data_IF_234166190817
#
_entry.id   IF_234166190817
#
_cell.length_a   1.000
_cell.length_b   1.000
_cell.length_c   1.000
_cell.angle_alpha   90.00
_cell.angle_beta   90.00
_cell.angle_gamma   90.00
#
_symmetry.space_group_name_H-M   'P 1'
#
loop_
_entity.id
_entity.type
_entity.pdbx_description
1 polymer ?
#
# COMPACT_ATOMS: atom_id res chain seq x y z
N UNK A 1 63.45 21.41 -8.91
CA UNK A 1 61.98 21.76 -9.19
C UNK A 1 61.16 20.65 -9.61
N UNK A 2 61.64 19.49 -10.05
CA UNK A 2 60.58 18.87 -10.09
C UNK A 2 59.70 18.36 -8.67
N UNK A 3 60.37 18.20 -8.16
CA UNK A 3 60.12 17.63 -6.52
C UNK A 3 58.65 18.94 -6.02
N UNK A 4 59.46 20.29 -6.45
CA UNK A 4 58.43 21.40 -5.67
C UNK A 4 57.09 21.01 -6.53
N UNK A 5 57.04 21.03 -7.70
CA UNK A 5 56.34 20.95 -8.73
C UNK A 5 55.27 19.82 -8.20
N UNK A 6 55.67 18.64 -7.73
CA UNK A 6 54.97 17.56 -7.22
C UNK A 6 54.37 18.21 -6.13
N UNK A 7 54.99 18.79 -4.87
CA UNK A 7 54.35 18.65 -3.55
C UNK A 7 52.92 20.18 -3.92
N UNK A 8 53.74 20.68 -4.71
CA UNK A 8 52.52 22.40 -5.12
C UNK A 8 51.08 21.47 -6.01
N UNK A 9 51.30 20.00 -6.49
CA UNK A 9 50.39 19.71 -7.58
C UNK A 9 49.27 18.79 -6.39
N UNK A 10 49.87 18.34 -5.32
CA UNK A 10 49.42 17.55 -4.01
C UNK A 10 48.34 18.58 -3.27
N UNK A 11 48.79 19.74 -3.33
CA UNK A 11 48.62 20.39 -2.40
C UNK A 11 47.11 21.00 -2.53
N UNK A 12 47.11 21.09 -3.66
CA UNK A 12 45.92 21.79 -5.02
C UNK A 12 44.91 21.06 -4.66
N UNK A 13 45.72 19.40 -5.05
CA UNK A 13 44.37 18.19 -4.92
C UNK A 13 43.26 18.07 -3.31
N UNK A 14 43.89 18.31 -2.58
CA UNK A 14 43.57 19.04 -0.78
C UNK A 14 42.79 19.80 -0.92
N UNK A 15 42.81 20.95 -1.39
CA UNK A 15 42.26 22.38 -1.17
C UNK A 15 40.77 22.21 -1.90
N UNK A 16 40.88 21.12 -2.94
CA UNK A 16 38.84 20.50 -3.74
C UNK A 16 38.23 20.24 -2.39
N UNK A 17 37.69 21.00 -1.53
CA UNK A 17 36.24 20.73 -0.85
C UNK A 17 35.79 19.72 -1.76
N UNK A 18 35.58 18.87 -2.40
CA UNK A 18 34.72 17.95 -3.29
C UNK A 18 33.87 17.54 -1.65
N UNK A 19 32.77 18.11 -1.46
CA UNK A 19 31.47 17.71 -0.74
C UNK A 19 30.73 16.36 -1.98
N UNK A 20 31.54 15.32 -2.39
CA UNK A 20 31.15 13.87 -2.63
C UNK A 20 29.62 13.66 -1.19
N UNK A 21 28.82 14.80 -1.09
CA UNK A 21 27.73 14.38 -0.47
C UNK A 21 26.98 12.60 -1.23
N UNK A 22 27.03 11.83 -1.00
CA UNK A 22 26.63 10.95 -1.40
C UNK A 22 24.86 10.64 -1.14
N UNK A 23 24.13 11.58 -2.49
CA UNK A 23 22.67 11.75 -2.33
C UNK A 23 22.25 10.54 -1.48
N UNK A 24 21.61 10.57 -0.38
CA UNK A 24 20.76 9.81 0.58
C UNK A 24 20.23 8.59 -0.42
N UNK A 25 21.33 7.44 -0.26
CA UNK A 25 20.65 6.16 -0.87
C UNK A 25 19.13 5.62 0.18
N UNK A 26 18.39 5.73 -0.62
CA UNK A 26 17.08 5.46 0.04
C UNK A 26 16.66 4.13 0.35
N UNK A 27 16.20 3.91 1.69
CA UNK A 27 16.42 2.64 2.07
C UNK A 27 14.92 1.65 1.67
N UNK A 28 15.66 1.21 0.83
CA UNK A 28 14.09 0.47 -0.17
C UNK A 28 13.97 -0.57 0.75
N UNK A 29 14.56 -1.01 1.46
CA UNK A 29 14.31 -2.06 2.13
C UNK A 29 12.90 -2.44 2.89
N UNK A 30 12.54 -1.26 3.48
CA UNK A 30 11.73 -1.12 3.72
C UNK A 30 9.84 -1.57 2.38
N UNK A 31 9.98 -0.56 1.47
CA UNK A 31 9.29 -1.16 0.34
C UNK A 31 8.96 -2.57 -0.04
N UNK A 32 10.50 -3.32 -0.34
CA UNK A 32 10.34 -4.52 -0.62
C UNK A 32 9.70 -5.54 0.58
N UNK A 33 9.93 -5.04 1.90
CA UNK A 33 9.41 -5.69 2.68
C UNK A 33 7.91 -5.74 2.70
N UNK A 34 7.28 -4.26 2.33
CA UNK A 34 5.75 -4.02 2.19
C UNK A 34 5.50 -4.81 1.01
N UNK A 35 6.17 -4.93 0.16
CA UNK A 35 5.21 -5.96 -1.38
C UNK A 35 5.46 -7.31 -0.55
N UNK A 36 6.33 -7.80 -0.01
CA UNK A 36 6.10 -8.83 0.49
C UNK A 36 5.09 -9.26 1.50
N UNK A 37 4.78 -8.79 2.27
CA UNK A 37 3.78 -8.86 3.11
C UNK A 37 2.55 -8.31 2.15
N UNK A 38 1.90 -7.24 2.14
CA UNK A 38 1.05 -7.16 0.63
C UNK A 38 0.44 -8.68 -0.08
N UNK A 39 1.71 -9.28 -0.44
CA UNK A 39 1.37 -10.48 -1.45
C UNK A 39 1.59 -11.56 -0.26
N UNK A 40 1.73 -12.08 0.34
CA UNK A 40 1.06 -13.04 1.57
C UNK A 40 -0.37 -12.68 2.39
N UNK A 41 -0.54 -11.41 2.48
CA UNK A 41 -1.36 -10.90 2.73
C UNK A 41 -3.04 -10.99 1.66
N UNK A 42 -2.40 -11.21 0.68
CA UNK A 42 -3.78 -10.88 -0.58
C UNK A 42 -3.80 -12.82 -0.75
N UNK A 43 -2.76 -13.64 -0.38
CA UNK A 43 -3.25 -15.14 -0.25
C UNK A 43 -3.99 -15.43 1.00
N UNK A 44 -3.73 -15.07 2.25
CA UNK A 44 -4.75 -15.29 3.19
C UNK A 44 -6.38 -14.48 2.96
N UNK A 45 -6.49 -13.39 2.10
CA UNK A 45 -7.73 -12.75 2.01
C UNK A 45 -7.96 -13.70 1.04
N UNK A 46 -7.90 -14.03 0.16
CA UNK A 46 -8.30 -15.07 -1.38
C UNK A 46 -8.74 -16.36 -0.29
N UNK A 47 -8.23 -17.27 0.16
CA UNK A 47 -8.61 -17.68 1.68
C UNK A 47 -9.51 -17.64 1.94
N UNK A 48 -10.01 -16.67 3.12
CA UNK A 48 -10.61 -16.43 3.91
C UNK A 48 -11.65 -16.01 3.11
N UNK A 49 -11.65 -15.35 1.88
CA UNK A 49 -13.08 -14.82 1.19
C UNK A 49 -13.70 -16.52 0.46
N UNK A 50 -12.98 -17.52 0.09
CA UNK A 50 -13.21 -18.91 -0.32
C UNK A 50 -14.22 -18.88 1.14
N UNK A 51 -13.12 -19.45 2.45
CA UNK A 51 -14.12 -20.27 3.14
C UNK A 51 -15.06 -19.48 3.56
N UNK A 52 -15.43 -17.89 3.76
CA UNK A 52 -16.31 -17.19 4.57
C UNK A 52 -17.53 -17.76 3.57
N UNK A 53 -17.20 -17.79 1.93
CA UNK A 53 -18.33 -18.39 0.76
C UNK A 53 -18.76 -19.17 1.34
N UNK A 54 -17.99 -20.58 1.57
CA UNK A 54 -18.41 -21.56 1.71
C UNK A 54 -19.32 -21.69 2.97
N UNK A 55 -19.08 -21.25 3.93
CA UNK A 55 -19.91 -21.03 5.44
C UNK A 55 -21.52 -20.46 4.81
N UNK A 56 -20.99 -18.86 4.27
CA UNK A 56 -22.35 -18.37 3.62
C UNK A 56 -23.52 -19.51 2.67
N UNK A 57 -22.94 -19.94 1.93
CA UNK A 57 -23.59 -20.80 1.22
C UNK A 57 -23.83 -22.07 2.04
N UNK A 58 -23.29 -22.83 2.69
CA UNK A 58 -24.23 -23.88 3.58
C UNK A 58 -25.47 -23.47 4.48
N UNK A 59 -24.92 -21.92 5.06
CA UNK A 59 -25.89 -21.29 6.08
C UNK A 59 -27.04 -21.04 5.30
N UNK A 60 -26.79 -20.32 4.09
CA UNK A 60 -28.15 -19.89 3.42
C UNK A 60 -29.60 -21.04 2.78
N UNK A 61 -28.44 -22.52 2.33
CA UNK A 61 -28.99 -23.28 1.87
C UNK A 61 -29.71 -23.91 3.16
N UNK A 62 -29.52 -23.90 4.62
CA UNK A 62 -30.45 -24.46 5.82
C UNK A 62 -31.59 -23.10 6.07
N UNK A 63 -31.40 -21.65 5.98
CA UNK A 63 -31.51 -20.69 6.51
C UNK A 63 -31.15 -19.46 6.10
N UNK A 64 -31.96 -18.48 4.80
CA UNK A 64 -31.16 -17.69 3.83
C UNK A 64 -31.40 -16.79 4.83
N UNK A 65 -32.31 -15.81 6.08
CA UNK A 65 -32.31 -14.87 6.68
C UNK A 65 -32.05 -14.88 8.14
N UNK A 66 -30.61 -15.20 8.35
CA UNK A 66 -30.33 -15.62 9.79
C UNK A 66 -29.11 -14.39 10.06
N UNK A 67 -28.69 -14.02 11.68
CA UNK A 67 -28.36 -13.22 12.12
C UNK A 67 -26.77 -13.94 11.36
N UNK A 68 -26.24 -14.94 11.43
CA UNK A 68 -25.05 -15.87 11.25
C UNK A 68 -24.75 -15.66 9.53
N UNK A 69 -26.20 -15.58 8.66
CA UNK A 69 -25.80 -15.02 7.09
C UNK A 69 -25.40 -13.07 7.26
N UNK A 70 -25.65 -12.75 7.68
CA UNK A 70 -25.76 -11.26 7.98
C UNK A 70 -23.98 -10.94 8.47
N UNK A 71 -23.58 -11.50 9.19
CA UNK A 71 -22.33 -11.80 10.19
C UNK A 71 -20.84 -11.91 8.57
N UNK A 72 -21.47 -13.15 8.22
CA UNK A 72 -20.86 -13.36 7.12
C UNK A 72 -21.35 -12.70 5.75
N UNK A 73 -22.12 -12.10 5.61
CA UNK A 73 -21.70 -11.15 4.68
C UNK A 73 -20.83 -10.54 4.52
N UNK A 74 -20.79 -9.26 5.94
CA UNK A 74 -20.40 -8.25 6.14
C UNK A 74 -18.31 -8.82 6.57
N UNK A 75 -18.10 -10.26 6.51
CA UNK A 75 -16.92 -10.76 6.76
C UNK A 75 -16.66 -10.48 5.37
N UNK A 76 -17.52 -11.30 4.55
CA UNK A 76 -17.31 -11.29 2.99
C UNK A 76 -16.98 -9.80 2.57
N UNK A 77 -17.72 -8.99 2.66
CA UNK A 77 -17.58 -7.37 2.01
C UNK A 77 -15.97 -6.92 2.69
N UNK A 78 -15.68 -7.10 3.96
CA UNK A 78 -14.47 -7.06 4.68
C UNK A 78 -12.93 -7.65 3.66
N UNK A 79 -13.80 -8.51 3.46
CA UNK A 79 -12.30 -9.63 2.61
C UNK A 79 -12.34 -8.89 1.17
N UNK A 80 -13.76 -8.61 0.68
CA UNK A 80 -13.37 -7.77 -0.93
C UNK A 80 -12.43 -6.44 -0.66
N UNK A 81 -13.11 -5.67 0.24
CA UNK A 81 -12.48 -4.46 0.37
C UNK A 81 -11.22 -4.43 0.53
N UNK A 82 -10.48 -5.63 1.45
CA UNK A 82 -9.18 -5.87 1.16
C UNK A 82 -8.53 -6.16 0.61
N UNK A 83 -8.88 -7.30 -0.88
CA UNK A 83 -8.52 -7.12 -2.39
C UNK A 83 -8.20 -6.40 -2.99
N UNK A 84 -9.03 -5.24 -2.98
CA UNK A 84 -9.43 -4.24 -3.38
C UNK A 84 -8.09 -3.61 -3.30
N UNK A 85 -8.05 -3.20 -1.70
CA UNK A 85 -6.62 -2.34 -1.24
C UNK A 85 -5.63 -3.05 -1.93
N UNK A 86 -5.40 -4.20 -1.43
CA UNK A 86 -3.78 -4.94 -2.00
C UNK A 86 -4.17 -5.23 -3.08
N UNK A 87 -4.65 -4.91 -4.42
CA UNK A 87 -4.75 -4.71 -5.91
C UNK A 87 -4.30 -3.20 -5.77
N UNK A 88 -4.80 -2.12 -5.56
CA UNK A 88 -4.18 -1.08 -5.25
C UNK A 88 -2.68 -0.90 -5.29
N UNK A 89 -2.37 -1.21 -4.05
CA UNK A 89 -0.77 -1.37 -3.69
C UNK A 89 0.19 -1.97 -4.56
N UNK A 90 -0.13 -3.62 -5.19
CA UNK A 90 0.37 -4.09 -5.99
C UNK A 90 0.70 -3.49 -7.18
N UNK A 91 -0.19 -2.79 -7.95
CA UNK A 91 -0.26 -2.36 -9.54
C UNK A 91 -0.15 -0.89 -8.89
N UNK A 92 -1.00 0.01 -8.85
CA UNK A 92 -1.06 1.63 -8.46
C UNK A 92 -0.09 1.70 -8.25
N UNK A 93 0.11 1.80 -6.72
CA UNK A 93 1.43 1.88 -5.72
C UNK A 93 2.62 1.71 -6.78
N UNK A 94 2.79 0.29 -7.28
CA UNK A 94 3.98 0.43 -7.95
C UNK A 94 4.21 1.14 -9.55
N UNK A 95 3.08 1.24 -10.35
CA UNK A 95 3.17 2.05 -11.23
C UNK A 95 4.02 4.06 -10.74
N UNK A 96 3.08 4.14 -9.90
CA UNK A 96 3.31 5.58 -8.84
C UNK A 96 4.80 5.61 -8.91
N UNK A 97 5.54 4.68 -8.05
CA UNK A 97 6.82 4.52 -7.42
C UNK A 97 7.47 4.02 -8.66
N UNK A 98 7.60 3.80 -9.69
CA UNK A 98 8.08 3.45 -10.88
C UNK A 98 7.91 4.92 -11.95
N UNK A 99 7.07 6.01 -11.63
CA UNK A 99 7.02 6.43 -12.44
C UNK A 99 8.09 7.75 -12.54
N UNK A 100 8.68 8.11 -13.77
CA UNK A 100 10.04 9.17 -13.79
C UNK A 100 9.39 10.61 -13.68
N UNK A 101 8.38 10.92 -13.30
CA UNK A 101 7.82 12.13 -12.74
C UNK A 101 7.86 12.20 -11.32
N UNK A 102 7.88 10.90 -10.88
CA UNK A 102 7.99 11.01 -9.29
C UNK A 102 9.85 11.41 -8.56
N UNK A 103 9.98 12.00 -7.80
CA UNK A 103 11.19 12.49 -7.38
C UNK A 103 11.55 11.54 -6.65
N UNK A 104 12.44 11.42 -6.27
CA UNK A 104 13.55 10.65 -5.53
C UNK A 104 13.04 10.63 -3.76
N UNK A 105 12.93 12.05 -3.82
CA UNK A 105 12.83 12.51 -2.49
C UNK A 105 11.20 12.67 -1.86
N UNK A 106 10.52 12.36 -2.99
CA UNK A 106 8.69 12.03 -2.96
C UNK A 106 8.32 10.95 -2.74
N UNK A 107 9.10 9.88 -3.04
CA UNK A 107 9.41 8.36 -3.14
C UNK A 107 8.81 7.78 -1.40
N UNK A 108 9.06 8.66 -0.57
CA UNK A 108 8.59 8.19 1.11
C UNK A 108 7.61 9.06 1.32
N UNK A 109 7.41 9.83 0.50
CA UNK A 109 6.48 10.36 1.15
C UNK A 109 4.71 9.95 0.70
N UNK A 110 5.46 9.10 -0.82
CA UNK A 110 4.18 8.44 -1.22
C UNK A 110 4.16 6.94 -0.41
N UNK A 111 4.99 6.31 -0.10
CA UNK A 111 4.75 5.20 0.59
C UNK A 111 4.56 5.15 2.12
N UNK A 112 4.80 6.65 2.88
CA UNK A 112 4.13 6.61 4.13
C UNK A 112 2.65 6.88 3.92
N UNK A 113 2.53 7.52 3.11
CA UNK A 113 0.97 7.90 2.61
C UNK A 113 -0.33 6.86 2.65
N UNK A 114 0.37 5.49 2.12
CA UNK A 114 -0.14 4.55 1.81
C UNK A 114 0.36 3.59 3.38
N UNK A 115 1.47 3.21 3.83
CA UNK A 115 1.82 2.17 4.96
C UNK A 115 0.51 2.20 6.08
N UNK A 116 0.02 3.53 6.85
CA UNK A 116 -1.03 3.28 7.63
C UNK A 116 -2.23 2.53 6.99
N UNK A 117 -2.48 2.63 5.54
CA UNK A 117 -3.65 1.43 5.18
C UNK A 117 -3.00 0.22 4.77
N UNK A 118 -2.23 -0.15 4.53
CA UNK A 118 -1.22 -1.44 4.79
C UNK A 118 -1.64 -1.98 6.45
N UNK A 119 -0.90 -1.07 7.16
CA UNK A 119 -0.87 -1.90 8.65
C UNK A 119 -2.18 -2.25 8.72
N UNK A 120 -3.59 -1.15 8.34
CA UNK A 120 -4.53 -1.78 8.96
C UNK A 120 -6.06 -2.93 7.87
N UNK A 121 -5.37 -2.87 6.90
CA UNK A 121 -5.85 -3.86 5.88
C UNK A 121 -5.19 -5.76 6.45
N UNK A 122 -3.92 -5.28 7.06
CA UNK A 122 -3.21 -6.39 7.33
C UNK A 122 -4.19 -7.03 8.74
N UNK A 123 -4.10 -5.90 9.60
CA UNK A 123 -4.66 -6.22 11.01
C UNK A 123 -6.27 -6.45 10.95
N UNK A 124 -7.06 -6.15 9.67
CA UNK A 124 -8.38 -6.15 9.96
C UNK A 124 -8.48 -7.72 9.42
N UNK A 125 -7.39 -8.38 8.25
CA UNK A 125 -7.55 -9.94 7.74
C UNK A 125 -7.00 -10.75 9.13
N UNK A 126 -6.44 -10.43 9.92
CA UNK A 126 -5.85 -11.42 10.96
C UNK A 126 -6.90 -11.49 12.10
N UNK A 127 -7.55 -10.02 12.22
CA UNK A 127 -9.13 -10.13 13.19
C UNK A 127 -9.92 -11.08 12.85
N UNK A 128 -10.17 -11.16 11.60
CA UNK A 128 -11.52 -11.62 10.89
C UNK A 128 -11.01 -13.21 10.76
N UNK A 129 -9.64 -13.18 10.73
CA UNK A 129 -9.26 -15.19 10.50
C UNK A 129 -9.43 -15.62 11.78
N UNK A 130 -9.06 -14.54 13.31
CA UNK A 130 -9.38 -15.08 14.62
C UNK A 130 -10.66 -15.12 15.08
N UNK A 131 -11.36 -14.02 14.25
CA UNK A 131 -13.39 -14.12 14.67
C UNK A 131 -13.85 -15.87 14.44
N UNK A 132 -12.94 -16.22 12.74
CA UNK A 132 -13.76 -17.28 12.10
C UNK A 132 -13.11 -18.82 12.40
N UNK A 133 -11.78 -18.51 13.18
CA UNK A 133 -11.26 -20.05 13.98
C UNK A 133 -11.01 -20.00 15.01
N UNK A 134 -11.49 -19.43 16.06
CA UNK A 134 -11.76 -18.87 17.07
C UNK A 134 -13.12 -19.71 17.42
N UNK A 135 -13.14 -21.34 17.64
CA UNK A 135 -14.69 -20.83 18.76
C UNK A 135 -15.29 -19.95 19.36
N UNK A 136 -16.35 -19.47 18.52
CA UNK A 136 -16.76 -18.50 18.95
C UNK A 136 -16.28 -17.12 20.36
N UNK A 137 -15.69 -16.49 20.25
CA UNK A 137 -14.82 -15.63 21.26
C UNK A 137 -16.06 -15.50 22.53
N UNK A 138 -15.70 -15.09 23.72
CA UNK A 138 -16.50 -15.09 25.19
C UNK A 138 -17.66 -13.69 24.56
N UNK A 139 -18.03 -13.40 23.46
CA UNK A 139 -18.82 -11.86 23.02
C UNK A 139 -19.81 -13.16 22.53
N UNK A 140 -21.21 -12.01 22.89
CA UNK A 140 -22.45 -12.16 22.63
C UNK A 140 -22.55 -12.11 20.88
N UNK A 141 -23.61 -12.79 20.07
CA UNK A 141 -23.88 -12.84 18.52
C UNK A 141 -23.64 -11.15 18.09
N UNK A 142 -24.59 -10.45 19.07
CA UNK A 142 -24.63 -9.06 19.04
C UNK A 142 -23.51 -8.13 19.19
N UNK A 143 -22.76 -8.46 20.05
CA UNK A 143 -21.46 -7.71 19.82
C UNK A 143 -20.61 -7.99 18.60
N UNK A 144 -20.71 -9.32 18.10
CA UNK A 144 -19.84 -9.58 17.26
C UNK A 144 -20.58 -9.01 15.70
N UNK A 145 -21.86 -9.19 15.67
CA UNK A 145 -22.42 -8.08 14.68
C UNK A 145 -22.20 -6.43 14.93
N UNK A 146 -21.89 -6.25 15.84
CA UNK A 146 -21.62 -4.78 15.80
C UNK A 146 -20.27 -4.11 15.41
N UNK A 147 -19.26 -5.24 16.09
CA UNK A 147 -17.72 -5.13 15.47
C UNK A 147 -17.46 -5.40 13.91
N UNK A 148 -18.15 -6.33 13.73
CA UNK A 148 -18.38 -7.19 11.76
C UNK A 148 -18.32 -5.25 11.36
N UNK A 149 -19.49 -4.67 11.56
CA UNK A 149 -20.37 -3.44 11.25
C UNK A 149 -19.51 -3.03 11.30
N UNK A 150 -18.88 -2.28 12.44
CA UNK A 150 -17.19 -1.26 12.31
C UNK A 150 -16.62 -1.43 11.09
N UNK A 151 -16.31 -2.93 11.43
CA UNK A 151 -15.20 -3.42 10.72
C UNK A 151 -15.56 -3.01 8.91
N UNK A 152 -16.24 -3.65 8.73
CA UNK A 152 -17.12 -3.55 7.52
C UNK A 152 -16.68 -1.61 7.13
N UNK A 153 -17.67 -0.65 7.55
CA UNK A 153 -17.55 0.47 7.49
C UNK A 153 -15.86 0.87 7.15
N UNK A 154 -15.32 0.44 8.87
CA UNK A 154 -13.67 0.77 8.26
C UNK A 154 -12.98 0.52 7.36
N UNK A 155 -13.52 -0.76 6.43
CA UNK A 155 -12.90 -1.33 5.16
C UNK A 155 -13.35 -0.67 4.19
N UNK A 156 -14.39 -0.15 4.10
CA UNK A 156 -14.91 1.10 2.99
C UNK A 156 -14.46 2.19 3.19
N UNK A 157 -14.49 2.80 3.89
CA UNK A 157 -13.71 4.24 4.22
C UNK A 157 -12.04 3.97 3.75
N UNK A 158 -11.29 2.94 3.96
CA UNK A 158 -10.21 2.81 3.45
C UNK A 158 -9.75 2.64 1.99
N UNK A 159 -10.84 2.25 1.49
CA UNK A 159 -10.91 1.83 -0.27
C UNK A 159 -10.87 3.44 -0.64
N UNK A 160 -12.22 3.92 -0.23
CA UNK A 160 -12.31 5.27 -0.45
C UNK A 160 -10.98 6.02 -0.32
N UNK A 161 -10.20 6.15 0.98
CA UNK A 161 -9.19 6.70 0.82
C UNK A 161 -8.08 6.62 0.24
N UNK A 162 -7.71 5.00 0.07
CA UNK A 162 -6.63 4.24 -1.07
C UNK A 162 -6.93 4.90 -2.60
N UNK A 163 -8.33 4.78 -2.91
CA UNK A 163 -8.58 5.37 -4.06
C UNK A 163 -8.45 7.19 -4.31
N UNK A 164 -8.43 7.37 -3.39
CA UNK A 164 -8.39 9.18 -3.26
C UNK A 164 -6.91 9.64 -3.61
N UNK A 165 -6.24 8.75 -2.24
CA UNK A 165 -4.85 9.00 -2.51
C UNK A 165 -3.84 8.81 -4.04
N UNK A 166 -4.26 7.78 -4.61
CA UNK A 166 -4.04 7.01 -5.90
C UNK A 166 -4.26 8.12 -7.12
N UNK A 167 -5.52 8.60 -7.07
CA UNK A 167 -5.81 9.39 -7.56
C UNK A 167 -5.07 10.88 -7.94
N UNK A 168 -4.79 11.36 -6.87
CA UNK A 168 -3.94 12.46 -5.95
C UNK A 168 -2.43 12.78 -7.12
N UNK A 169 -1.62 11.04 -6.88
CA UNK A 169 -0.77 10.90 -7.31
C UNK A 169 -0.81 10.87 -8.69
N UNK A 170 -1.72 9.67 -9.76
CA UNK A 170 -1.82 10.16 -10.85
C UNK A 170 -1.88 11.73 -11.59
N UNK A 171 -2.53 11.80 -10.86
CA UNK A 171 -2.80 13.45 -11.38
C UNK A 171 -1.52 14.65 -11.58
N UNK A 172 -0.75 13.80 -10.34
CA UNK A 172 0.66 15.08 -10.30
C UNK A 172 1.54 14.28 -11.29
N UNK A 173 1.48 12.88 -11.65
CA UNK A 173 2.37 12.39 -12.60
C UNK A 173 1.97 12.79 -14.15
N UNK A 174 0.55 13.05 -14.18
CA UNK A 174 0.00 13.72 -15.60
C UNK A 174 0.80 15.06 -15.69
N UNK A 175 -0.06 15.67 -14.69
CA UNK A 175 0.65 17.18 -15.05
C UNK A 175 2.21 17.44 -14.99
N UNK A 176 2.96 16.48 -14.93
CA UNK A 176 4.29 16.99 -14.89
C UNK A 176 4.41 16.38 -16.04
N UNK A 177 4.09 15.30 -16.69
CA UNK A 177 4.37 14.69 -18.17
C UNK A 177 3.70 15.56 -18.72
N UNK A 178 3.19 16.72 -18.64
CA UNK A 178 2.47 17.64 -19.58
C UNK A 178 3.37 18.36 -19.46
N UNK A 179 4.09 19.20 -18.31
CA UNK A 179 4.79 20.01 -18.25
C UNK A 179 6.62 19.73 -19.23
N UNK A 180 6.48 18.52 -18.85
CA UNK A 180 8.00 18.28 -19.49
C UNK A 180 7.59 17.78 -20.96
N UNK A 181 6.55 17.49 -21.60
CA UNK A 181 6.43 17.76 -23.03
C UNK A 181 6.28 19.03 -23.73
N UNK A 182 5.21 20.24 -22.70
CA UNK A 182 5.41 21.42 -23.58
C UNK A 182 7.21 22.06 -23.28
N UNK A 183 7.78 21.58 -22.27
CA UNK A 183 9.43 22.51 -21.90
C UNK A 183 10.13 21.92 -23.51
N UNK A 184 10.13 20.46 -23.53
CA UNK A 184 11.01 19.84 -24.79
C UNK A 184 10.18 19.61 -26.12
N UNK A 185 9.43 20.25 -26.34
CA UNK A 185 8.53 20.92 -27.54
C UNK A 185 9.43 21.26 -28.49
N UNK A 186 10.57 20.50 -29.70
CA UNK A 186 11.56 21.51 -30.84
C UNK A 186 9.93 22.17 -31.19
N UNK A 187 10.73 23.97 -31.02
CA UNK A 187 10.36 24.90 -31.72
C UNK A 187 10.66 24.46 -33.35
N UNK A 188 10.05 24.28 -34.24
CA UNK A 188 9.62 24.38 -35.48
C UNK A 188 9.58 26.06 -35.89
N UNK A 189 11.08 26.77 -35.99
CA UNK A 189 10.95 28.36 -36.19
C UNK A 189 11.76 28.06 -37.39
#
# INVERSE_FOLDING_TARGET
MKSKILVLAIALLFSLNIKAQGMPTYDNTNFISLVKQLIESGKQTAQMIKSVKFLKDAKEAIEKVSSVVQQLNAVQEIGQNNQRLINVMQNDLQDILNSPYIKPEEVSRVVESFDAIVQNSLNTVDFIDEILSSDYLKMSDAERAEILKAKELESREMVSNITTKTKRYRDIISFRKMQDKVNNRETEY
#
